data_IF_441220148075
#
_entry.id   IF_441220148075
#
_cell.length_a   1.000
_cell.length_b   1.000
_cell.length_c   1.000
_cell.angle_alpha   90.00
_cell.angle_beta   90.00
_cell.angle_gamma   90.00
#
_symmetry.space_group_name_H-M   'P 1'
#
loop_
_entity.id
_entity.type
_entity.pdbx_description
1 polymer ?
#
# COMPACT_ATOMS: atom_id res chain seq x y z
N UNK A 1 -51.75 -59.73 18.44
CA UNK A 1 -51.76 -58.64 18.20
C UNK A 1 -51.57 -57.70 19.49
N UNK A 2 -51.32 -57.84 20.77
CA UNK A 2 -51.16 -57.38 21.72
C UNK A 2 -50.02 -57.07 22.06
N UNK A 3 -48.76 -58.12 22.16
CA UNK A 3 -47.21 -57.69 22.37
C UNK A 3 -46.55 -56.62 21.16
N UNK A 4 -46.82 -56.08 20.05
CA UNK A 4 -46.54 -55.26 19.44
C UNK A 4 -46.78 -53.66 19.69
N UNK A 5 -48.57 -53.51 20.28
CA UNK A 5 -48.92 -52.59 20.65
C UNK A 5 -48.35 -52.18 21.71
N UNK A 6 -47.85 -53.31 22.88
CA UNK A 6 -47.48 -53.03 24.52
C UNK A 6 -45.67 -52.48 23.87
N UNK A 7 -45.21 -53.10 23.05
CA UNK A 7 -43.93 -52.59 22.67
C UNK A 7 -43.77 -50.92 22.09
N UNK A 8 -44.78 -50.43 21.15
CA UNK A 8 -44.97 -49.15 20.46
C UNK A 8 -44.83 -48.29 22.07
N UNK A 9 -45.84 -48.33 23.10
CA UNK A 9 -46.53 -47.93 23.75
C UNK A 9 -45.39 -47.75 24.74
N UNK A 10 -44.09 -48.76 24.96
CA UNK A 10 -43.00 -48.58 26.00
C UNK A 10 -41.98 -48.03 25.00
N UNK A 11 -42.13 -47.86 23.75
CA UNK A 11 -41.22 -47.15 23.09
C UNK A 11 -41.43 -45.92 22.96
N UNK A 12 -42.83 -45.35 22.98
CA UNK A 12 -43.80 -44.21 22.93
C UNK A 12 -43.31 -43.10 24.13
N UNK A 13 -43.34 -43.93 25.38
CA UNK A 13 -43.57 -43.85 26.87
C UNK A 13 -41.72 -43.61 26.82
N UNK A 14 -41.23 -44.36 26.34
CA UNK A 14 -39.31 -43.57 26.22
C UNK A 14 -39.23 -42.84 25.77
N UNK A 15 -39.92 -42.74 24.50
CA UNK A 15 -39.40 -40.90 23.50
C UNK A 15 -39.88 -39.97 24.37
N UNK A 16 -40.98 -40.20 25.16
CA UNK A 16 -41.40 -38.61 25.60
C UNK A 16 -40.83 -38.64 26.96
N UNK A 17 -40.27 -39.83 27.97
CA UNK A 17 -39.39 -39.90 28.87
C UNK A 17 -38.19 -39.03 28.19
N UNK A 18 -37.84 -39.09 26.85
CA UNK A 18 -35.95 -38.87 26.80
C UNK A 18 -36.45 -37.14 26.51
N UNK A 19 -37.58 -36.89 25.97
CA UNK A 19 -38.03 -35.65 25.61
C UNK A 19 -37.87 -34.56 26.67
N UNK A 20 -38.86 -35.23 27.68
CA UNK A 20 -38.65 -34.12 28.98
C UNK A 20 -37.59 -34.58 29.82
N UNK A 21 -37.01 -35.68 29.68
CA UNK A 21 -35.38 -35.31 29.80
C UNK A 21 -34.28 -34.25 29.69
N UNK A 22 -34.62 -34.68 28.45
CA UNK A 22 -34.26 -33.19 27.67
C UNK A 22 -34.37 -31.84 27.84
N UNK A 23 -35.49 -31.86 27.80
CA UNK A 23 -36.38 -30.13 28.31
C UNK A 23 -36.00 -29.81 29.79
N UNK A 24 -35.86 -31.06 30.88
CA UNK A 24 -35.69 -30.96 32.10
C UNK A 24 -34.04 -30.22 31.91
N UNK A 25 -32.89 -31.29 31.08
CA UNK A 25 -31.94 -30.48 30.91
C UNK A 25 -31.13 -29.16 29.77
N UNK A 26 -31.93 -28.78 29.50
CA UNK A 26 -32.56 -27.34 28.87
C UNK A 26 -32.91 -26.26 29.98
N UNK A 27 -33.90 -26.94 30.41
CA UNK A 27 -34.36 -26.07 31.68
C UNK A 27 -33.32 -25.91 33.06
N UNK A 28 -32.24 -26.82 33.30
CA UNK A 28 -31.54 -26.61 34.36
C UNK A 28 -30.31 -26.10 33.71
N UNK A 29 -29.89 -26.07 32.55
CA UNK A 29 -29.14 -25.32 31.86
C UNK A 29 -29.50 -24.01 31.97
N UNK A 30 -30.43 -23.50 31.63
CA UNK A 30 -31.03 -21.82 31.47
C UNK A 30 -31.64 -21.51 33.07
N UNK A 31 -31.18 -22.38 34.07
CA UNK A 31 -31.49 -21.88 35.56
C UNK A 31 -30.21 -21.74 36.10
N UNK A 32 -29.46 -22.32 35.53
CA UNK A 32 -28.14 -21.13 36.05
C UNK A 32 -28.36 -19.43 35.99
N UNK A 33 -27.56 -19.02 36.51
CA UNK A 33 -27.62 -17.03 36.93
C UNK A 33 -27.34 -16.66 35.68
N UNK A 34 -28.08 -15.87 34.72
CA UNK A 34 -27.79 -15.72 33.16
C UNK A 34 -26.66 -15.74 32.70
N UNK A 35 -25.86 -15.56 32.16
CA UNK A 35 -24.00 -15.82 31.80
C UNK A 35 -24.03 -14.04 31.88
N UNK A 36 -23.54 -13.44 32.70
CA UNK A 36 -22.74 -11.93 32.92
C UNK A 36 -22.72 -12.10 31.28
N UNK A 37 -23.39 -11.00 30.63
CA UNK A 37 -22.77 -9.60 29.38
C UNK A 37 -21.27 -9.86 29.69
N UNK A 38 -21.02 -9.68 30.43
CA UNK A 38 -18.99 -9.54 30.77
C UNK A 38 -18.62 -10.58 30.54
N UNK A 39 -19.17 -11.90 30.32
CA UNK A 39 -18.44 -13.32 30.34
C UNK A 39 -18.84 -14.04 28.85
N UNK A 40 -19.70 -13.42 28.47
CA UNK A 40 -19.74 -13.80 26.74
C UNK A 40 -18.82 -13.24 26.03
N UNK A 41 -17.80 -13.54 25.37
CA UNK A 41 -16.71 -12.96 24.21
C UNK A 41 -17.60 -12.19 23.11
N UNK A 42 -17.68 -10.63 23.14
CA UNK A 42 -18.19 -9.82 22.57
C UNK A 42 -16.90 -9.83 21.06
N UNK A 43 -17.45 -9.77 19.57
CA UNK A 43 -16.62 -9.74 18.70
C UNK A 43 -16.02 -7.83 18.57
N UNK A 44 -15.17 -7.66 18.10
CA UNK A 44 -14.43 -6.05 17.94
C UNK A 44 -15.16 -5.23 17.31
N UNK A 45 -15.60 -5.59 16.11
CA UNK A 45 -16.44 -5.13 15.44
C UNK A 45 -17.70 -4.91 15.91
N UNK A 46 -18.64 -5.42 17.03
CA UNK A 46 -19.64 -5.50 17.80
C UNK A 46 -19.63 -3.73 18.92
N UNK A 47 -17.98 -3.80 18.98
CA UNK A 47 -17.77 -2.64 20.06
C UNK A 47 -18.14 -1.06 19.52
N UNK A 48 -17.99 -1.51 18.15
CA UNK A 48 -17.77 -0.47 17.50
C UNK A 48 -18.93 -0.32 16.01
N UNK A 49 -19.95 -0.40 16.63
CA UNK A 49 -21.52 -0.46 15.80
C UNK A 49 -21.98 0.80 16.00
N UNK A 50 -23.68 0.88 16.22
CA UNK A 50 -23.96 2.30 15.56
C UNK A 50 -24.48 2.52 17.30
N UNK A 51 -24.46 1.00 18.52
CA UNK A 51 -24.94 1.68 20.03
C UNK A 51 -23.28 1.27 20.54
N UNK A 52 -22.40 2.03 20.30
CA UNK A 52 -21.19 2.12 20.73
C UNK A 52 -21.04 2.86 22.21
N UNK A 53 -21.74 3.82 21.94
CA UNK A 53 -21.62 5.13 22.99
C UNK A 53 -22.15 4.25 24.18
N UNK A 54 -23.39 3.41 24.56
CA UNK A 54 -24.00 2.90 25.39
C UNK A 54 -23.02 1.61 26.07
N UNK A 55 -21.83 1.34 25.23
CA UNK A 55 -20.96 0.35 26.13
C UNK A 55 -19.95 0.91 26.65
N UNK A 56 -19.96 2.21 26.73
CA UNK A 56 -18.64 3.02 27.80
C UNK A 56 -19.01 3.14 28.70
N UNK A 57 -17.56 2.51 29.42
CA UNK A 57 -17.96 2.06 30.64
C UNK A 57 -18.40 1.16 31.48
N UNK A 58 -18.85 -0.09 30.71
CA UNK A 58 -18.88 -1.29 30.66
C UNK A 58 -18.40 -2.25 30.71
N UNK A 59 -17.71 -3.06 31.31
CA UNK A 59 -16.57 -4.06 31.43
C UNK A 59 -17.64 -5.38 30.35
N UNK A 60 -16.64 -6.04 29.74
CA UNK A 60 -16.97 -6.69 28.47
C UNK A 60 -15.69 -7.64 28.61
N UNK A 61 -15.68 -8.84 27.64
CA UNK A 61 -14.90 -9.43 27.28
C UNK A 61 -14.59 -10.10 25.71
N UNK A 62 -13.28 -9.87 25.29
CA UNK A 62 -12.99 -10.05 23.96
C UNK A 62 -11.81 -10.94 23.60
N UNK A 63 -12.29 -11.39 22.37
CA UNK A 63 -12.09 -12.26 21.70
C UNK A 63 -11.11 -11.72 20.98
N UNK A 64 -9.63 -12.09 20.01
CA UNK A 64 -8.70 -11.72 18.96
C UNK A 64 -7.73 -12.11 19.21
N UNK A 65 -6.97 -11.78 18.03
CA UNK A 65 -5.18 -11.77 18.01
C UNK A 65 -4.22 -10.97 18.27
N UNK A 66 -3.55 -11.19 19.64
CA UNK A 66 -2.70 -10.20 20.16
C UNK A 66 -1.50 -9.61 19.14
N UNK A 67 -1.47 -8.49 19.12
CA UNK A 67 -0.22 -8.23 18.60
C UNK A 67 0.33 -6.65 19.67
N UNK A 68 1.53 -6.41 19.36
CA UNK A 68 2.32 -5.30 20.15
C UNK A 68 3.49 -4.54 19.07
N UNK A 69 2.62 -3.45 18.73
CA UNK A 69 3.73 -3.03 17.79
C UNK A 69 4.13 -1.08 18.06
N UNK A 70 5.29 -0.98 18.62
CA UNK A 70 6.05 0.46 18.73
C UNK A 70 5.03 0.73 19.87
N UNK A 71 5.28 0.03 21.17
CA UNK A 71 4.65 -0.11 22.31
C UNK A 71 2.96 0.89 22.47
N UNK A 72 2.26 0.33 21.44
CA UNK A 72 1.07 0.26 21.21
C UNK A 72 0.95 -1.35 21.33
N UNK A 73 -0.35 -2.24 22.49
CA UNK A 73 -0.90 -2.95 22.24
C UNK A 73 -2.64 -3.23 21.81
N UNK A 74 -2.62 -4.38 20.74
CA UNK A 74 -3.88 -4.17 20.67
C UNK A 74 -3.94 -5.90 20.32
N UNK A 75 -5.38 -5.88 19.36
CA UNK A 75 -6.51 -7.25 19.21
C UNK A 75 -7.00 -6.94 18.10
N UNK A 76 -6.74 -7.96 17.30
CA UNK A 76 -6.57 -7.69 15.93
C UNK A 76 -8.25 -8.95 15.60
N UNK A 77 -8.89 -9.01 14.83
CA UNK A 77 -10.34 -10.08 14.47
C UNK A 77 -9.70 -11.23 13.90
N UNK A 78 -8.60 -11.12 12.90
CA UNK A 78 -7.99 -12.11 11.53
C UNK A 78 -6.66 -12.09 11.83
N UNK A 79 -5.54 -13.03 11.81
CA UNK A 79 -4.31 -12.82 12.16
C UNK A 79 -3.84 -12.38 10.48
N UNK A 80 -4.79 -12.61 9.31
CA UNK A 80 -4.18 -12.30 8.06
C UNK A 80 -4.10 -10.95 8.04
N UNK A 81 -4.77 -10.05 8.70
CA UNK A 81 -4.58 -8.70 8.57
C UNK A 81 -3.23 -8.00 8.74
N UNK A 82 -2.42 -8.68 9.70
CA UNK A 82 -0.88 -8.46 9.49
C UNK A 82 0.23 -9.24 8.15
N UNK A 83 -0.39 -9.34 6.78
CA UNK A 83 -0.54 -9.65 5.92
C UNK A 83 -0.92 -8.51 4.57
N UNK A 84 -1.78 -7.57 5.63
CA UNK A 84 -2.60 -6.59 4.64
C UNK A 84 -1.46 -5.10 4.79
N UNK A 85 -1.27 -4.56 3.65
CA UNK A 85 -0.26 -2.94 3.97
C UNK A 85 -1.66 -2.18 3.34
N UNK A 86 -2.84 -2.02 4.33
CA UNK A 86 -3.56 -0.86 4.18
C UNK A 86 -3.50 -0.26 5.99
N UNK A 87 -4.01 0.91 6.30
CA UNK A 87 -4.74 1.17 7.24
C UNK A 87 -5.78 0.28 7.71
N UNK A 88 -5.39 -0.78 9.53
CA UNK A 88 -6.77 -1.15 9.23
C UNK A 88 -8.10 -0.18 9.28
N UNK A 89 -9.17 -0.98 9.72
CA UNK A 89 -10.22 -0.52 9.97
C UNK A 89 -10.78 -0.40 10.72
N UNK A 90 -11.50 0.69 11.81
CA UNK A 90 -11.74 0.47 13.00
C UNK A 90 -12.46 -0.67 13.44
N UNK A 91 -12.92 -1.23 13.07
CA UNK A 91 -13.91 -2.78 13.46
C UNK A 91 -12.57 -3.64 13.59
N UNK A 92 -11.58 -4.05 12.58
CA UNK A 92 -10.72 -4.98 12.75
C UNK A 92 -9.48 -4.82 13.47
N UNK A 93 -10.03 -3.75 14.77
CA UNK A 93 -8.75 -3.78 15.61
C UNK A 93 -9.17 -3.07 16.78
N UNK A 94 -8.83 -3.27 18.44
CA UNK A 94 -9.08 -2.75 19.53
C UNK A 94 -8.03 -2.46 20.09
N UNK A 95 -7.37 -0.98 20.14
CA UNK A 95 -6.61 -0.83 21.34
C UNK A 95 -6.41 -1.18 22.37
N UNK A 96 -5.35 -1.21 23.18
CA UNK A 96 -5.33 -2.01 24.83
C UNK A 96 -4.74 -1.55 25.24
N UNK A 97 -5.02 -0.11 26.52
CA UNK A 97 -4.65 1.15 26.83
C UNK A 97 -3.01 0.15 27.33
N UNK A 98 -2.93 -0.49 28.14
CA UNK A 98 -1.73 -1.01 28.64
C UNK A 98 -1.35 -2.67 27.98
N UNK A 99 -0.23 -2.87 27.58
CA UNK A 99 0.63 -3.75 27.20
C UNK A 99 0.61 -4.88 28.44
N UNK A 100 0.21 -6.03 27.17
CA UNK A 100 -0.03 -7.51 28.12
C UNK A 100 1.67 -7.53 29.28
N UNK A 101 1.25 -8.02 30.45
CA UNK A 101 3.02 -8.32 30.83
C UNK A 101 3.32 -9.58 30.50
N UNK A 102 4.58 -9.64 30.63
CA UNK A 102 5.29 -10.78 30.89
C UNK A 102 6.02 -11.47 29.34
N UNK A 103 6.38 -10.91 28.10
CA UNK A 103 6.06 -11.13 27.20
C UNK A 103 5.25 -11.71 26.06
N UNK A 104 4.24 -11.30 25.71
CA UNK A 104 2.78 -11.49 25.49
C UNK A 104 3.64 -12.70 24.21
N UNK A 105 2.96 -13.79 23.59
CA UNK A 105 2.57 -14.16 22.57
C UNK A 105 2.37 -13.55 21.16
N UNK A 106 3.05 -13.05 20.24
CA UNK A 106 2.79 -12.31 19.18
C UNK A 106 1.95 -13.42 18.05
N UNK A 107 -0.01 -12.54 17.99
CA UNK A 107 -0.26 -13.48 17.19
C UNK A 107 -1.22 -14.64 17.63
N UNK A 108 -0.78 -14.89 19.33
CA UNK A 108 -1.84 -15.63 20.13
C UNK A 108 -3.10 -15.26 20.15
N UNK A 109 -4.24 -16.34 20.02
CA UNK A 109 -5.37 -15.70 20.42
C UNK A 109 -5.60 -15.68 21.62
N UNK A 110 -6.23 -14.27 22.00
CA UNK A 110 -5.86 -14.09 23.73
C UNK A 110 -8.13 -13.66 23.61
N UNK A 111 -7.86 -13.77 25.31
CA UNK A 111 -9.42 -13.57 25.85
C UNK A 111 -9.23 -12.37 26.64
N UNK A 112 -9.43 -11.33 26.66
CA UNK A 112 -9.16 -9.65 27.73
C UNK A 112 -10.53 -9.57 28.18
N UNK A 113 -10.85 -9.14 29.53
CA UNK A 113 -11.34 -8.73 29.96
C UNK A 113 -10.93 -7.48 30.57
N UNK A 114 -12.42 -6.45 30.28
CA UNK A 114 -11.59 -4.84 30.38
C UNK A 114 -12.66 -3.93 30.53
N UNK A 115 -12.30 -2.58 30.69
CA UNK A 115 -13.42 -1.79 30.78
C UNK A 115 -13.45 -1.16 29.47
N UNK A 116 -14.50 -0.70 28.81
CA UNK A 116 -14.92 -0.13 27.39
C UNK A 116 -14.05 1.52 27.91
N UNK A 117 -13.24 2.04 27.05
CA UNK A 117 -12.97 3.31 27.23
C UNK A 117 -13.67 4.72 26.19
N UNK A 118 -14.72 5.27 25.73
CA UNK A 118 -14.28 6.54 24.75
C UNK A 118 -13.42 6.77 24.22
N UNK A 119 -13.20 6.88 23.14
CA UNK A 119 -11.44 7.21 22.18
C UNK A 119 -12.02 8.51 21.88
N UNK A 120 -11.19 9.48 21.81
CA UNK A 120 -11.03 10.73 21.63
C UNK A 120 -10.65 11.16 19.49
N UNK A 121 -10.66 9.92 19.64
CA UNK A 121 -10.16 9.64 18.04
C UNK A 121 -12.21 8.97 17.71
N UNK A 122 -12.46 9.68 17.15
CA UNK A 122 -13.82 9.71 16.57
C UNK A 122 -14.07 8.68 15.55
N UNK A 123 -12.81 7.73 14.74
CA UNK A 123 -12.79 6.60 14.02
C UNK A 123 -12.83 5.40 14.58
N UNK A 124 -11.84 5.75 16.04
CA UNK A 124 -11.69 4.57 16.79
C UNK A 124 -12.82 4.37 17.62
N UNK A 125 -13.97 5.02 17.86
CA UNK A 125 -14.54 5.13 19.12
C UNK A 125 -14.62 4.57 20.53
N UNK A 126 -14.13 3.19 20.35
CA UNK A 126 -13.18 3.24 21.67
C UNK A 126 -12.27 1.74 21.84
N UNK A 127 -11.50 2.25 23.04
CA UNK A 127 -10.67 1.34 23.47
C UNK A 127 -10.61 0.27 24.73
N UNK A 128 -9.94 -0.86 25.09
CA UNK A 128 -9.63 -1.36 26.44
C UNK A 128 -9.06 -0.69 27.27
N UNK A 129 -9.58 -0.83 28.44
CA UNK A 129 -8.46 -0.84 29.85
C UNK A 129 -8.28 -2.27 30.36
N UNK A 130 -7.78 -2.93 29.85
CA UNK A 130 -7.45 -4.31 30.63
C UNK A 130 -7.24 -4.71 31.72
N UNK A 131 -7.86 -5.86 32.29
CA UNK A 131 -7.57 -5.75 34.02
C UNK A 131 -7.15 -7.17 34.02
N UNK A 132 -8.09 -8.35 33.12
CA UNK A 132 -7.60 -9.68 32.86
C UNK A 132 -7.22 -10.63 31.23
N UNK A 133 -6.47 -10.91 31.40
CA UNK A 133 -6.44 -12.04 30.31
C UNK A 133 -5.97 -13.40 30.09
N UNK A 134 -6.15 -13.95 28.91
CA UNK A 134 -6.14 -15.54 29.03
C UNK A 134 -5.36 -15.73 27.59
N UNK A 135 -4.40 -16.40 27.47
CA UNK A 135 -4.03 -17.12 26.30
C UNK A 135 -4.43 -18.71 25.92
N UNK A 136 -5.80 -18.32 24.63
CA UNK A 136 -6.46 -19.17 24.49
C UNK A 136 -5.12 -20.49 23.17
N UNK A 137 -4.86 -19.63 22.27
CA UNK A 137 -4.27 -20.33 21.73
C UNK A 137 -2.95 -20.15 21.15
N UNK A 138 -2.07 -20.84 20.84
CA UNK A 138 -0.86 -19.93 19.73
C UNK A 138 -0.95 -20.34 18.46
N UNK A 139 -0.47 -19.35 17.68
CA UNK A 139 -0.71 -19.60 16.52
C UNK A 139 -0.31 -20.75 15.69
N UNK A 140 -1.30 -21.49 14.82
CA UNK A 140 -0.59 -22.53 14.08
C UNK A 140 -0.28 -21.87 12.79
N UNK A 141 1.75 -21.70 12.46
CA UNK A 141 2.47 -20.83 11.34
C UNK A 141 2.70 -21.93 10.51
N UNK A 142 2.57 -21.97 9.54
CA UNK A 142 3.10 -22.45 8.64
C UNK A 142 4.13 -22.06 7.50
N UNK A 143 4.70 -20.94 7.96
CA UNK A 143 5.40 -20.04 7.27
C UNK A 143 6.37 -19.22 8.10
N UNK A 144 7.45 -19.37 7.62
CA UNK A 144 8.57 -17.96 8.51
C UNK A 144 8.35 -16.95 9.02
N UNK A 145 7.79 -16.46 9.71
CA UNK A 145 7.61 -14.90 10.39
C UNK A 145 9.26 -14.32 10.39
N UNK A 146 9.16 -13.26 9.03
CA UNK A 146 10.48 -12.11 9.21
C UNK A 146 9.86 -11.32 9.67
N UNK A 147 10.55 -10.48 11.08
CA UNK A 147 9.85 -9.84 11.59
C UNK A 147 8.43 -8.47 10.77
N UNK A 148 7.14 -8.70 11.04
CA UNK A 148 6.18 -7.40 10.53
C UNK A 148 6.40 -6.42 11.54
N UNK A 149 6.75 -5.63 10.47
CA UNK A 149 7.23 -4.38 10.80
C UNK A 149 5.61 -3.39 10.06
N UNK A 150 4.95 -3.58 10.87
CA UNK A 150 3.80 -2.29 9.99
C UNK A 150 3.63 -1.28 10.97
N UNK A 151 3.91 -0.39 10.36
CA UNK A 151 3.33 0.82 11.57
C UNK A 151 2.49 1.32 11.71
N UNK A 152 1.62 1.44 12.79
CA UNK A 152 0.18 1.96 12.77
C UNK A 152 0.22 3.45 13.12
N UNK A 153 -0.17 4.25 11.89
CA UNK A 153 -0.19 5.41 11.67
C UNK A 153 -1.27 5.81 12.57
N UNK A 154 -1.93 6.58 13.72
CA UNK A 154 -2.50 7.41 14.52
C UNK A 154 -1.84 8.66 13.65
N UNK A 155 -2.83 9.36 12.93
CA UNK A 155 -2.45 10.34 12.19
C UNK A 155 -1.92 11.80 13.39
N UNK A 156 -0.66 12.15 13.17
CA UNK A 156 -0.35 13.39 13.81
C UNK A 156 -1.14 14.14 13.42
N UNK A 157 -1.07 15.41 14.25
CA UNK A 157 -1.20 16.66 13.60
C UNK A 157 0.03 16.50 12.57
N UNK A 158 -0.73 16.56 11.18
CA UNK A 158 0.33 16.04 9.97
C UNK A 158 1.67 17.21 9.42
N UNK A 159 2.75 16.19 9.82
CA UNK A 159 3.75 16.73 8.94
C UNK A 159 3.91 16.52 7.75
N UNK A 160 4.88 17.00 7.03
CA UNK A 160 5.35 16.53 5.77
C UNK A 160 5.83 15.42 5.51
N UNK A 161 4.67 14.74 4.60
CA UNK A 161 5.27 13.10 4.74
C UNK A 161 5.62 12.67 3.39
N UNK A 162 6.29 11.95 3.04
CA UNK A 162 6.80 11.03 1.71
C UNK A 162 6.14 10.18 1.22
N UNK A 163 5.01 10.30 0.03
CA UNK A 163 4.31 9.07 -0.11
C UNK A 163 5.19 8.29 -1.54
N UNK A 164 4.63 6.86 -2.05
CA UNK A 164 5.39 6.56 -2.94
C UNK A 164 4.77 5.33 -4.01
N UNK A 165 4.68 5.18 -5.19
CA UNK A 165 3.59 4.32 -5.83
C UNK A 165 4.58 3.68 -7.09
N UNK A 166 4.89 2.58 -6.70
CA UNK A 166 5.78 1.67 -8.26
C UNK A 166 5.42 0.68 -8.56
N UNK A 167 4.94 0.70 -9.76
CA UNK A 167 4.14 -0.13 -10.61
C UNK A 167 5.25 -0.89 -11.81
N UNK A 168 4.58 -2.23 -11.65
CA UNK A 168 5.28 -2.97 -12.95
C UNK A 168 4.26 -4.25 -13.49
N UNK A 169 3.80 -3.94 -14.46
CA UNK A 169 2.21 -5.10 -14.99
C UNK A 169 2.80 -6.36 -15.64
N UNK A 170 3.99 -6.32 -16.25
CA UNK A 170 4.11 -7.95 -16.78
C UNK A 170 3.89 -7.87 -17.81
N UNK A 171 2.48 -7.46 -18.83
CA UNK A 171 1.96 -7.61 -19.75
C UNK A 171 1.11 -9.07 -19.66
N UNK A 172 2.43 -10.26 -19.51
CA UNK A 172 2.11 -11.44 -19.70
C UNK A 172 3.30 -12.02 -18.92
N UNK A 173 2.24 -13.49 -18.34
CA UNK A 173 3.84 -13.90 -17.35
C UNK A 173 5.00 -14.46 -18.35
N UNK A 174 5.00 -14.27 -19.32
CA UNK A 174 6.18 -14.67 -20.33
C UNK A 174 7.02 -13.72 -20.41
N UNK A 175 6.15 -12.37 -20.26
CA UNK A 175 6.61 -11.05 -21.00
C UNK A 175 7.00 -10.26 -19.52
N UNK A 176 6.78 -10.30 -18.36
CA UNK A 176 7.15 -10.21 -17.18
C UNK A 176 8.65 -10.56 -17.29
N UNK A 177 10.05 -9.49 -17.45
CA UNK A 177 11.53 -9.41 -17.24
C UNK A 177 11.14 -9.08 -15.79
N UNK A 178 12.89 -9.81 -15.84
CA UNK A 178 13.30 -9.69 -14.20
C UNK A 178 13.86 -8.22 -14.13
N UNK A 179 14.05 -7.93 -15.54
CA UNK A 179 14.58 -6.41 -15.37
C UNK A 179 13.71 -5.67 -14.68
N UNK A 180 12.28 -5.34 -14.80
CA UNK A 180 11.31 -4.60 -14.33
C UNK A 180 11.16 -4.70 -12.96
N UNK A 181 11.04 -6.20 -12.30
CA UNK A 181 11.31 -6.21 -10.87
C UNK A 181 12.70 -5.96 -10.09
N UNK A 182 13.83 -6.02 -11.06
CA UNK A 182 15.21 -5.62 -10.37
C UNK A 182 15.00 -3.50 -10.31
N UNK A 183 14.10 -3.50 -11.48
CA UNK A 183 13.95 -1.59 -11.40
C UNK A 183 13.64 -1.54 -10.03
N UNK A 184 12.13 -1.91 -9.72
CA UNK A 184 11.36 -1.73 -8.31
C UNK A 184 12.29 -1.60 -7.48
N UNK A 185 12.97 -3.03 -7.03
CA UNK A 185 14.18 -2.97 -5.87
C UNK A 185 14.68 -2.00 -6.05
N UNK A 186 15.67 -1.78 -6.88
CA UNK A 186 16.79 -0.49 -6.66
C UNK A 186 15.84 0.89 -6.77
N UNK A 187 14.74 1.05 -6.66
CA UNK A 187 14.10 2.34 -6.74
C UNK A 187 13.78 2.13 -5.11
N UNK A 188 12.80 1.31 -4.56
CA UNK A 188 12.76 0.92 -3.29
C UNK A 188 13.71 1.13 -2.16
N UNK A 189 14.84 0.16 -2.64
CA UNK A 189 15.99 0.33 -1.97
C UNK A 189 16.59 1.61 -1.49
N UNK A 190 16.72 2.62 -2.05
CA UNK A 190 17.32 3.76 -2.65
C UNK A 190 16.54 4.77 -1.86
N UNK A 191 15.14 4.72 -1.86
CA UNK A 191 13.79 5.29 -1.13
C UNK A 191 14.05 5.00 0.36
N UNK A 192 13.55 4.36 0.75
CA UNK A 192 13.82 3.65 1.87
C UNK A 192 15.35 3.77 2.72
N UNK A 193 16.38 3.86 2.41
CA UNK A 193 17.99 3.44 2.68
C UNK A 193 18.52 4.37 2.73
N UNK A 194 18.28 5.29 1.45
CA UNK A 194 19.37 6.71 0.92
C UNK A 194 18.25 7.89 1.39
N UNK A 195 17.13 7.70 1.43
CA UNK A 195 15.98 9.35 1.35
C UNK A 195 14.64 8.64 2.72
N UNK A 196 15.26 8.00 3.23
CA UNK A 196 14.02 7.73 4.51
C UNK A 196 12.17 7.75 4.18
N UNK A 197 12.17 7.10 3.15
CA UNK A 197 10.45 7.41 2.99
C UNK A 197 10.50 5.77 4.00
N UNK A 198 9.46 5.96 5.11
CA UNK A 198 8.38 5.45 5.14
C UNK A 198 8.14 4.09 4.47
N UNK A 199 9.04 3.06 4.90
CA UNK A 199 8.37 1.55 3.67
C UNK A 199 6.41 1.68 3.87
N UNK A 200 5.79 2.00 4.66
CA UNK A 200 4.50 2.22 5.14
C UNK A 200 3.87 2.94 4.10
N UNK A 201 4.26 3.85 3.66
CA UNK A 201 3.57 5.03 2.36
C UNK A 201 4.01 4.35 1.05
N UNK A 202 5.35 3.32 1.00
CA UNK A 202 5.36 2.95 -0.25
C UNK A 202 4.26 1.64 -1.17
N UNK A 203 3.73 1.86 -1.79
CA UNK A 203 2.69 1.12 -2.78
C UNK A 203 3.12 0.42 -3.77
N UNK A 204 3.77 -0.94 -3.96
CA UNK A 204 4.38 -1.80 -4.80
C UNK A 204 2.94 -2.77 -5.13
N UNK A 205 2.84 -1.88 -6.70
CA UNK A 205 1.94 -2.60 -7.43
C UNK A 205 2.63 -3.66 -9.02
N UNK A 206 2.88 -5.30 -8.61
CA UNK A 206 3.56 -6.13 -9.36
C UNK A 206 2.53 -7.10 -9.99
N UNK A 207 2.40 -7.15 -10.92
CA UNK A 207 1.78 -8.16 -12.12
C UNK A 207 0.76 -8.71 -11.42
N UNK A 208 0.68 -10.08 -11.22
CA UNK A 208 -0.61 -10.81 -10.67
C UNK A 208 -0.51 -10.45 -9.02
N UNK A 209 -0.07 -9.83 -8.20
CA UNK A 209 -0.03 -9.38 -7.20
C UNK A 209 1.51 -10.47 -6.13
N UNK A 210 2.22 -10.91 -6.91
CA UNK A 210 3.37 -11.58 -6.31
C UNK A 210 4.76 -11.14 -6.98
N UNK A 211 5.48 -11.00 -6.31
CA UNK A 211 6.60 -10.44 -6.70
C UNK A 211 7.30 -11.47 -6.65
N UNK A 212 8.47 -11.01 -7.58
CA UNK A 212 10.13 -12.26 -8.56
C UNK A 212 10.41 -12.99 -7.49
N UNK A 213 10.66 -12.13 -6.07
CA UNK A 213 11.05 -12.95 -5.11
C UNK A 213 10.32 -11.88 -3.81
N UNK A 214 11.18 -12.37 -2.83
CA UNK A 214 10.94 -11.22 -1.25
C UNK A 214 11.61 -9.91 -0.94
N UNK A 215 12.39 -10.02 -2.11
CA UNK A 215 13.21 -8.64 -1.65
C UNK A 215 12.66 -7.17 -1.23
N UNK A 216 11.19 -6.93 -1.51
CA UNK A 216 10.44 -5.77 -1.80
C UNK A 216 9.33 -6.36 -1.58
N UNK A 217 8.18 -5.74 -0.75
CA UNK A 217 6.76 -5.97 -0.77
C UNK A 217 6.30 -5.99 -2.02
N UNK A 218 5.43 -6.38 -2.39
CA UNK A 218 4.31 -6.35 -3.11
C UNK A 218 2.66 -6.03 -2.09
N UNK A 219 2.16 -5.25 -2.82
CA UNK A 219 0.52 -4.62 -2.28
C UNK A 219 -0.45 -5.42 -3.11
N UNK A 220 -0.20 -4.98 -4.36
CA UNK A 220 -1.51 -5.45 -5.09
C UNK A 220 -0.74 -5.81 -7.13
N UNK A 221 -2.05 -6.71 -6.89
CA UNK A 221 -2.01 -6.96 -8.39
C UNK A 221 -1.67 -5.63 -9.46
N UNK A 222 -0.90 -5.53 -10.06
CA UNK A 222 -0.80 -3.88 -11.27
C UNK A 222 -1.80 -4.16 -12.08
N UNK A 223 -3.09 -4.35 -11.60
CA UNK A 223 -4.29 -3.74 -12.86
C UNK A 223 -4.77 -2.53 -12.11
N UNK A 224 -5.46 -2.09 -13.62
CA UNK A 224 -6.31 -0.85 -13.43
C UNK A 224 -6.73 -0.19 -12.19
N UNK A 225 -8.09 -1.66 -12.00
CA UNK A 225 -8.83 -1.03 -10.87
C UNK A 225 -7.55 -0.61 -9.05
N UNK A 226 -6.43 -1.60 -9.49
CA UNK A 226 -5.96 -1.53 -7.95
C UNK A 226 -5.10 -0.25 -8.04
N UNK A 227 -4.45 0.51 -9.57
CA UNK A 227 -3.91 1.80 -8.99
C UNK A 227 -4.83 2.93 -9.18
N UNK A 228 -6.11 2.42 -9.76
CA UNK A 228 -7.26 3.57 -9.00
C UNK A 228 -7.52 3.58 -7.77
N UNK A 229 -7.69 2.24 -7.17
CA UNK A 229 -8.02 2.41 -5.79
C UNK A 229 -6.55 2.92 -4.85
N UNK A 230 -5.39 3.00 -5.35
CA UNK A 230 -3.66 3.14 -4.86
C UNK A 230 -4.17 4.38 -4.88
N UNK A 231 -4.47 5.02 -5.94
CA UNK A 231 -3.95 6.99 -5.92
C UNK A 231 -5.56 7.14 -5.72
N UNK A 232 -6.38 6.63 -5.09
CA UNK A 232 -7.55 7.10 -4.45
C UNK A 232 -7.34 7.18 -3.24
N UNK A 233 -6.65 6.27 -2.28
CA UNK A 233 -6.25 6.37 -1.13
C UNK A 233 -5.49 7.11 -1.15
N UNK A 234 -4.57 7.51 -1.88
CA UNK A 234 -3.36 8.80 -1.39
C UNK A 234 -4.44 9.72 -1.98
N UNK A 235 -5.32 9.82 -2.99
CA UNK A 235 -6.09 11.35 -2.61
C UNK A 235 -6.96 11.64 -1.65
N UNK A 236 -7.20 10.58 -0.86
CA UNK A 236 -8.19 10.88 0.58
C UNK A 236 -6.90 11.11 1.77
N UNK A 237 -5.64 10.62 1.58
CA UNK A 237 -4.92 10.97 3.00
C UNK A 237 -3.72 11.82 2.60
N UNK A 238 -3.51 11.99 1.44
CA UNK A 238 -2.47 13.30 1.09
C UNK A 238 -2.54 14.53 1.30
N UNK A 239 -1.62 15.46 2.06
CA UNK A 239 -2.15 16.71 2.29
C UNK A 239 -1.04 17.56 1.19
N UNK A 240 -1.51 18.78 1.37
CA UNK A 240 -0.58 20.14 0.42
C UNK A 240 0.88 20.08 0.95
N UNK A 241 1.11 19.54 2.44
CA UNK A 241 2.55 19.49 2.81
C UNK A 241 3.41 18.10 2.21
N UNK A 242 3.05 16.99 1.55
CA UNK A 242 2.81 15.76 1.25
C UNK A 242 4.04 15.76 -0.04
N UNK A 243 4.71 14.74 -0.39
CA UNK A 243 4.97 14.72 -1.24
C UNK A 243 5.12 13.17 -2.25
N UNK A 244 4.90 13.02 -3.40
CA UNK A 244 4.29 11.63 -4.20
C UNK A 244 5.89 11.47 -4.81
N UNK A 245 6.11 10.42 -4.84
CA UNK A 245 7.36 9.49 -5.94
C UNK A 245 5.91 8.65 -6.54
N UNK A 246 6.19 8.95 -7.95
CA UNK A 246 5.22 8.09 -8.89
C UNK A 246 6.28 7.56 -9.70
N UNK A 247 6.81 6.38 -9.95
CA UNK A 247 7.49 5.38 -10.82
C UNK A 247 6.39 4.23 -11.04
N UNK A 248 6.62 3.84 -12.82
CA UNK A 248 6.11 2.93 -13.44
C UNK A 248 7.49 2.64 -14.41
N UNK A 249 7.96 0.96 -14.15
CA UNK A 249 8.60 0.09 -15.10
C UNK A 249 8.01 -0.69 -15.65
N UNK A 250 7.75 -1.04 -17.27
CA UNK A 250 7.55 -2.15 -17.69
C UNK A 250 7.75 -1.99 -18.76
N UNK A 251 6.81 -2.98 -20.27
CA UNK A 251 6.73 -2.76 -20.96
C UNK A 251 5.33 -1.23 -21.57
N UNK A 252 5.74 -0.17 -22.75
CA UNK A 252 5.11 0.49 -22.56
C UNK A 252 4.61 0.85 -24.04
N UNK A 253 3.69 1.68 -24.47
CA UNK A 253 3.19 0.95 -25.52
C UNK A 253 1.95 2.62 -26.36
N UNK A 254 1.92 2.60 -27.47
CA UNK A 254 0.41 3.58 -28.19
C UNK A 254 -0.42 3.03 -28.65
N UNK A 255 -1.64 3.99 -28.65
CA UNK A 255 -2.94 2.91 -29.43
C UNK A 255 -3.12 4.21 -30.49
N UNK A 256 -3.55 3.80 -31.51
CA UNK A 256 -3.85 4.74 -32.53
C UNK A 256 -5.05 5.17 -32.01
N UNK A 257 -5.52 5.82 -31.41
CA UNK A 257 -6.30 6.84 -31.18
C UNK A 257 -6.26 7.79 -30.37
N UNK A 258 -5.88 8.81 -30.65
CA UNK A 258 -5.35 10.04 -29.99
C UNK A 258 -6.83 10.46 -28.35
N UNK A 259 -5.23 10.53 -27.37
CA UNK A 259 -6.10 10.87 -26.10
C UNK A 259 -6.89 12.38 -26.31
N UNK A 260 -6.41 13.22 -25.39
CA UNK A 260 -6.89 14.59 -24.74
C UNK A 260 -6.10 15.70 -25.62
N UNK A 261 -4.76 14.88 -26.55
CA UNK A 261 -3.57 15.82 -26.60
C UNK A 261 -4.89 16.60 -28.34
N UNK A 262 -3.51 18.03 -28.63
CA UNK A 262 -4.20 18.64 -29.58
C UNK A 262 -3.82 18.11 -30.93
N UNK A 263 -4.10 17.80 -32.04
CA UNK A 263 -3.92 16.99 -32.62
C UNK A 263 -2.58 17.24 -33.31
N UNK A 264 -2.21 16.30 -34.12
CA UNK A 264 -0.67 16.38 -34.82
C UNK A 264 -0.58 14.79 -36.02
N UNK A 265 0.48 14.69 -36.42
CA UNK A 265 0.76 13.74 -37.18
C UNK A 265 0.83 12.05 -36.02
N UNK A 266 1.02 12.17 -34.83
CA UNK A 266 1.03 11.48 -34.29
C UNK A 266 -0.13 11.38 -32.85
N UNK A 267 -1.02 11.30 -33.32
CA UNK A 267 -2.26 10.95 -32.79
C UNK A 267 -2.83 9.68 -31.81
N UNK A 268 -1.61 9.26 -30.55
CA UNK A 268 -1.76 8.36 -30.15
C UNK A 268 -1.85 8.59 -28.55
N UNK A 269 -2.05 7.21 -27.90
CA UNK A 269 -2.87 7.26 -26.33
C UNK A 269 -1.57 6.35 -26.16
N UNK A 270 -1.36 7.08 -24.74
CA UNK A 270 0.57 6.01 -24.26
C UNK A 270 -0.49 5.35 -22.98
N UNK A 271 0.42 4.27 -23.14
CA UNK A 271 0.05 3.30 -21.97
C UNK A 271 1.27 2.69 -20.93
N UNK A 272 1.03 2.85 -19.91
CA UNK A 272 1.84 1.48 -19.20
C UNK A 272 0.94 0.28 -18.65
N UNK A 273 1.90 -0.61 -19.68
CA UNK A 273 1.51 -2.41 -19.64
C UNK A 273 1.42 -2.99 -18.34
N UNK A 274 -0.19 -3.46 -18.18
CA UNK A 274 -0.64 -3.89 -16.54
C UNK A 274 -1.03 -5.57 -16.91
N UNK A 275 -0.91 -6.49 -16.02
CA UNK A 275 -0.65 -7.15 -15.84
C UNK A 275 -2.05 -7.95 -16.77
N UNK A 276 -2.06 -9.34 -16.91
CA UNK A 276 -3.53 -10.02 -18.11
C UNK A 276 -3.53 -9.04 -19.08
N UNK A 277 -2.95 -8.35 -20.07
CA UNK A 277 -2.76 -7.97 -20.93
C UNK A 277 -3.84 -6.27 -20.69
N UNK A 278 -3.36 -6.25 -20.07
CA UNK A 278 -4.21 -4.66 -19.03
C UNK A 278 -3.22 -3.38 -19.73
N UNK A 279 -3.54 -2.22 -19.85
CA UNK A 279 -2.96 -1.14 -20.26
C UNK A 279 -3.77 0.03 -19.21
N UNK A 280 -3.08 0.94 -18.60
CA UNK A 280 -3.57 2.47 -18.16
C UNK A 280 -2.55 3.65 -18.76
N UNK A 281 -4.04 4.52 -19.01
CA UNK A 281 -3.66 5.07 -20.08
C UNK A 281 -3.14 6.29 -19.35
N UNK A 282 -2.07 7.36 -20.40
CA UNK A 282 -1.60 8.87 -19.65
C UNK A 282 -2.70 9.31 -18.79
N UNK A 283 -4.03 9.99 -19.46
CA UNK A 283 -5.17 10.73 -19.44
C UNK A 283 -5.93 9.81 -18.55
N UNK A 284 -6.31 9.05 -17.87
CA UNK A 284 -6.43 8.34 -16.58
C UNK A 284 -5.49 8.23 -15.59
N UNK A 285 -3.79 8.15 -15.99
CA UNK A 285 -3.52 8.31 -14.75
C UNK A 285 -3.20 10.07 -14.35
N UNK A 286 -3.17 10.89 -15.42
CA UNK A 286 -3.62 12.17 -15.02
C UNK A 286 -4.39 12.49 -14.01
N UNK A 287 -5.85 12.21 -14.74
CA UNK A 287 -7.23 12.46 -13.48
C UNK A 287 -6.98 11.51 -12.56
N UNK A 288 -5.88 10.97 -12.10
CA UNK A 288 -5.81 10.40 -10.76
C UNK A 288 -4.97 11.17 -9.96
N UNK A 289 -3.72 11.37 -10.79
CA UNK A 289 -2.82 12.63 -9.86
C UNK A 289 -3.45 13.88 -9.43
N UNK A 290 -4.08 14.29 -10.50
CA UNK A 290 -4.96 15.64 -10.50
C UNK A 290 -5.92 15.70 -9.03
N UNK A 291 -6.91 14.75 -8.85
CA UNK A 291 -7.16 14.62 -7.34
C UNK A 291 -6.25 14.53 -6.19
N UNK A 292 -4.93 14.19 -6.27
CA UNK A 292 -3.91 14.36 -5.15
C UNK A 292 -3.44 15.54 -4.78
N UNK A 293 -3.55 15.64 -3.28
CA UNK A 293 -2.81 17.10 -2.86
C UNK A 293 -2.04 16.72 -2.34
N UNK A 294 -0.74 18.17 -2.98
CA UNK A 294 0.70 17.43 -2.71
C UNK A 294 1.73 18.62 -2.65
N UNK A 295 2.73 18.77 -2.13
CA UNK A 295 3.64 19.59 -2.18
C UNK A 295 4.32 19.86 -4.04
N UNK A 296 4.53 18.42 -4.04
CA UNK A 296 5.18 18.14 -5.15
C UNK A 296 4.88 16.37 -5.48
N UNK A 297 5.39 15.79 -6.69
CA UNK A 297 4.96 15.05 -7.39
C UNK A 297 6.47 14.78 -8.21
N UNK A 298 7.14 13.74 -8.37
CA UNK A 298 8.35 13.09 -8.91
C UNK A 298 7.84 11.85 -9.30
N UNK A 299 7.36 12.12 -11.02
CA UNK A 299 6.96 11.35 -11.79
C UNK A 299 8.19 10.40 -12.86
N UNK A 300 8.21 9.45 -12.54
CA UNK A 300 9.44 8.49 -13.18
C UNK A 300 8.58 7.21 -14.23
N UNK A 301 8.96 7.77 -15.19
CA UNK A 301 8.50 6.47 -16.61
C UNK A 301 9.51 5.70 -17.14
N UNK A 302 10.09 4.42 -16.76
CA UNK A 302 11.15 4.16 -17.61
C UNK A 302 10.13 2.63 -18.19
N UNK A 303 9.54 3.42 -19.38
CA UNK A 303 9.02 2.36 -20.38
C UNK A 303 8.89 3.30 -21.77
N UNK A 304 9.19 1.96 -23.02
CA UNK A 304 8.59 2.77 -23.81
C UNK A 304 7.39 3.77 -24.50
N UNK A 305 8.04 4.87 -25.35
CA UNK A 305 7.12 5.73 -25.70
C UNK A 305 6.59 6.77 -24.34
N UNK A 306 7.46 6.91 -23.45
CA UNK A 306 7.05 7.31 -21.98
C UNK A 306 7.30 8.73 -22.03
N UNK A 307 7.93 10.01 -23.21
CA UNK A 307 7.73 11.19 -23.60
C UNK A 307 7.05 11.34 -23.58
N UNK A 308 5.65 10.73 -24.44
CA UNK A 308 4.59 10.94 -24.81
C UNK A 308 3.11 11.83 -23.52
N UNK A 309 3.41 10.54 -22.47
CA UNK A 309 3.04 10.74 -20.87
C UNK A 309 2.80 12.57 -20.77
N UNK A 310 4.12 13.08 -21.19
CA UNK A 310 4.49 14.88 -21.07
C UNK A 310 3.08 15.25 -21.15
N UNK A 311 2.71 15.40 -22.14
CA UNK A 311 1.96 16.37 -22.42
C UNK A 311 0.50 16.09 -21.81
N UNK A 312 0.12 14.84 -21.36
CA UNK A 312 -0.85 15.13 -20.16
C UNK A 312 -1.07 15.42 -19.12
N UNK A 313 -0.01 15.04 -18.83
CA UNK A 313 0.81 15.28 -17.42
C UNK A 313 1.01 16.76 -16.90
N UNK A 314 1.19 17.73 -18.46
CA UNK A 314 1.59 19.15 -17.99
C UNK A 314 0.59 20.08 -17.21
N UNK A 315 0.89 21.22 -16.96
CA UNK A 315 0.22 21.72 -16.84
C UNK A 315 -0.10 22.74 -15.38
N UNK A 316 0.58 21.33 -14.35
CA UNK A 316 0.57 21.76 -12.76
C UNK A 316 2.20 22.00 -12.44
N UNK A 317 2.00 23.26 -11.77
CA UNK A 317 3.57 23.69 -10.80
C UNK A 317 4.10 23.00 -10.28
N UNK A 318 3.53 21.76 -9.71
CA UNK A 318 4.45 20.98 -8.55
C UNK A 318 4.86 19.57 -9.03
N UNK A 319 4.52 19.04 -10.72
CA UNK A 319 5.05 17.73 -11.45
C UNK A 319 5.89 18.23 -11.64
N UNK A 320 7.27 17.18 -11.46
CA UNK A 320 8.53 16.57 -12.43
C UNK A 320 8.16 15.43 -12.78
N UNK A 321 8.56 15.35 -14.35
CA UNK A 321 8.02 14.60 -15.33
C UNK A 321 9.29 14.00 -15.69
N UNK A 322 9.66 12.64 -15.69
CA UNK A 322 10.72 11.99 -16.32
C UNK A 322 10.41 11.02 -17.14
N UNK A 323 11.07 10.70 -18.20
CA UNK A 323 11.08 9.43 -18.95
C UNK A 323 12.20 8.81 -19.58
N UNK A 324 12.22 7.33 -19.59
CA UNK A 324 13.38 7.35 -20.03
C UNK A 324 13.70 7.56 -21.60
N UNK A 325 12.54 7.42 -22.40
CA UNK A 325 13.03 7.63 -23.81
C UNK A 325 11.73 8.72 -24.09
N UNK A 326 11.80 9.34 -25.60
CA UNK A 326 11.09 10.35 -26.12
C UNK A 326 9.99 9.69 -26.64
N UNK A 327 8.62 10.09 -26.66
CA UNK A 327 7.88 9.62 -27.63
C UNK A 327 7.61 8.32 -28.96
N UNK A 328 8.64 8.88 -29.57
CA UNK A 328 8.87 7.66 -30.38
C UNK A 328 10.09 6.75 -30.45
N UNK A 329 10.42 6.26 -29.73
CA UNK A 329 11.52 5.40 -28.89
C UNK A 329 10.75 4.29 -28.48
N UNK A 330 11.77 3.58 -27.94
CA UNK A 330 11.83 2.17 -26.96
C UNK A 330 12.83 2.50 -25.80
N UNK A 331 12.23 2.27 -25.03
CA UNK A 331 13.14 2.10 -23.37
C UNK A 331 13.77 0.73 -23.71
N UNK A 332 14.82 0.78 -22.96
CA UNK A 332 16.00 -0.69 -23.20
C UNK A 332 17.04 -0.86 -21.71
N UNK A 333 17.07 -2.04 -21.21
CA UNK A 333 18.07 -2.34 -20.25
C UNK A 333 19.08 -2.20 -20.45
N UNK A 334 19.93 -1.95 -19.60
CA UNK A 334 21.56 -1.30 -19.51
C UNK A 334 22.22 -2.61 -20.03
N UNK A 335 23.24 -2.51 -20.97
CA UNK A 335 24.21 -3.84 -20.75
C UNK A 335 25.03 -3.83 -19.50
N UNK A 336 25.01 -5.67 -19.79
CA UNK A 336 25.37 -5.74 -18.40
C UNK A 336 24.88 -5.49 -16.87
N UNK A 337 23.83 -5.13 -16.94
CA UNK A 337 23.16 -5.08 -15.57
C UNK A 337 21.79 -5.44 -15.93
N UNK A 338 21.04 -5.87 -15.01
CA UNK A 338 19.60 -6.46 -15.18
C UNK A 338 18.64 -5.40 -14.75
N UNK A 339 18.55 -4.25 -15.14
CA UNK A 339 17.31 -3.37 -15.06
C UNK A 339 18.04 -2.37 -16.11
N UNK A 340 16.67 -1.75 -16.47
CA UNK A 340 16.48 -0.42 -17.05
C UNK A 340 17.34 0.53 -17.00
N UNK A 341 18.03 1.10 -18.30
CA UNK A 341 19.45 1.88 -18.69
C UNK A 341 18.80 3.37 -18.07
N UNK A 342 17.83 3.58 -18.24
CA UNK A 342 17.58 4.85 -17.59
C UNK A 342 17.70 5.30 -16.03
N UNK A 343 16.40 4.02 -15.61
CA UNK A 343 16.47 4.33 -14.14
C UNK A 343 17.75 3.51 -13.09
N UNK A 344 18.30 2.85 -13.97
CA UNK A 344 19.73 2.57 -13.66
C UNK A 344 20.82 3.23 -13.37
N UNK A 345 20.77 4.10 -14.36
CA UNK A 345 22.16 5.53 -14.25
C UNK A 345 21.17 6.86 -13.16
N UNK A 346 20.13 7.09 -13.28
CA UNK A 346 19.28 7.75 -12.34
C UNK A 346 19.41 7.48 -11.15
N UNK A 347 19.19 6.54 -10.44
CA UNK A 347 19.53 6.21 -9.05
C UNK A 347 20.68 5.76 -9.04
N UNK A 348 21.81 5.54 -9.74
CA UNK A 348 23.63 5.48 -10.00
C UNK A 348 23.14 6.98 -9.27
N UNK A 349 23.40 8.09 -10.16
CA UNK A 349 23.58 9.74 -9.45
C UNK A 349 23.07 9.54 -7.99
N UNK A 350 21.74 9.27 -8.15
CA UNK A 350 21.09 9.68 -6.42
C UNK A 350 21.50 9.11 -5.31
N UNK A 351 22.77 7.64 -5.35
CA UNK A 351 22.96 7.17 -4.17
C UNK A 351 24.06 7.10 -4.44
N UNK A 352 25.26 7.64 -5.77
CA UNK A 352 26.48 7.61 -5.58
C UNK A 352 26.73 6.51 -6.04
N UNK A 353 25.99 5.48 -6.53
CA UNK A 353 26.50 4.15 -6.66
C UNK A 353 27.38 4.33 -7.71
N UNK A 354 28.58 3.27 -7.57
CA UNK A 354 29.73 3.15 -8.46
C UNK A 354 30.94 4.21 -8.62
N UNK A 355 30.71 5.12 -7.49
CA UNK A 355 31.10 6.30 -7.47
C UNK A 355 30.81 7.29 -8.46
N UNK A 356 29.59 7.43 -8.59
CA UNK A 356 29.06 8.34 -9.46
C UNK A 356 28.79 9.91 -8.49
N UNK A 357 29.27 10.80 -9.04
CA UNK A 357 29.19 12.39 -8.36
C UNK A 357 28.38 12.73 -9.25
N UNK A 358 26.99 13.06 -9.01
CA UNK A 358 26.28 13.71 -9.55
C UNK A 358 26.06 15.38 -8.84
N UNK A 359 26.33 15.82 -7.42
CA UNK A 359 26.45 16.82 -7.17
C UNK A 359 27.11 17.86 -7.85
N UNK A 360 26.76 18.58 -8.77
CA UNK A 360 27.43 19.29 -9.98
C UNK A 360 27.75 20.90 -9.45
N UNK A 361 26.51 21.49 -8.06
CA UNK A 361 26.65 22.51 -7.57
C UNK A 361 27.55 22.57 -6.36
N UNK A 362 28.22 21.47 -6.05
CA UNK A 362 28.56 20.98 -4.33
C UNK A 362 28.24 21.79 -3.37
N UNK A 363 26.74 21.31 -3.21
CA UNK A 363 25.83 21.86 -2.21
C UNK A 363 25.53 20.51 -1.15
N UNK A 364 26.50 19.68 -1.44
CA UNK A 364 26.54 18.09 -0.69
C UNK A 364 25.14 17.50 -0.60
N UNK A 365 23.76 17.57 -2.06
CA UNK A 365 22.91 16.83 -2.10
C UNK A 365 22.94 16.63 -3.81
N UNK A 366 22.41 15.89 -4.14
CA UNK A 366 21.87 15.60 -5.04
C UNK A 366 20.52 15.85 -5.52
N UNK A 367 19.95 16.87 -6.33
CA UNK A 367 19.17 17.62 -6.51
C UNK A 367 18.53 15.99 -7.59
N UNK A 368 17.36 16.14 -8.21
CA UNK A 368 16.55 15.54 -9.60
C UNK A 368 16.73 15.90 -10.72
N UNK A 369 17.16 17.23 -11.08
CA UNK A 369 17.60 17.44 -12.69
C UNK A 369 19.07 17.10 -12.61
N UNK A 370 19.85 16.81 -11.31
CA UNK A 370 21.41 16.64 -11.40
C UNK A 370 21.14 15.03 -11.68
N UNK A 371 20.25 14.34 -10.74
CA UNK A 371 20.37 12.94 -11.33
C UNK A 371 19.78 13.10 -13.04
N UNK A 372 18.70 13.32 -13.13
CA UNK A 372 18.70 13.51 -14.42
C UNK A 372 19.50 13.78 -15.63
N UNK A 373 20.29 14.93 -15.24
CA UNK A 373 21.75 15.40 -16.18
C UNK A 373 22.65 14.73 -16.04
N UNK A 374 22.82 13.75 -15.01
CA UNK A 374 23.86 12.43 -15.49
C UNK A 374 23.67 11.24 -16.24
N UNK A 375 21.60 10.81 -15.68
CA UNK A 375 21.34 9.48 -16.22
C UNK A 375 21.17 9.73 -17.76
N UNK A 376 20.71 11.03 -18.52
CA UNK A 376 20.42 11.30 -19.79
C UNK A 376 22.11 11.46 -20.73
N UNK A 377 23.28 11.97 -20.14
CA UNK A 377 24.30 11.85 -20.62
C UNK A 377 25.32 10.65 -20.68
N UNK A 378 24.70 9.59 -19.98
CA UNK A 378 25.31 8.27 -19.65
C UNK A 378 24.36 7.34 -20.32
N UNK A 379 23.11 7.62 -20.81
CA UNK A 379 22.09 6.67 -21.25
C UNK A 379 22.75 6.14 -22.53
N UNK A 380 22.26 4.91 -23.24
CA UNK A 380 22.44 4.49 -24.20
C UNK A 380 22.60 4.50 -25.70
N UNK A 381 22.84 5.09 -26.58
CA UNK A 381 22.12 6.07 -27.59
C UNK A 381 21.03 5.41 -28.48
N UNK A 382 20.68 4.63 -27.99
CA UNK A 382 19.25 4.15 -28.70
C UNK A 382 17.79 4.54 -27.55
N UNK A 383 18.03 5.08 -26.70
CA UNK A 383 16.79 5.96 -25.95
C UNK A 383 17.54 7.05 -25.91
N UNK A 384 16.45 8.35 -25.71
CA UNK A 384 16.82 9.79 -25.26
C UNK A 384 16.06 9.76 -23.71
N UNK A 385 16.33 10.00 -23.03
CA UNK A 385 15.74 10.27 -21.72
C UNK A 385 15.07 11.71 -21.55
N UNK A 386 13.90 11.55 -21.25
CA UNK A 386 13.42 13.44 -21.42
C UNK A 386 12.99 13.75 -19.94
N UNK A 387 12.45 14.83 -19.91
CA UNK A 387 12.22 15.69 -18.63
C UNK A 387 11.11 16.99 -18.82
N UNK A 388 10.74 16.96 -17.75
CA UNK A 388 9.42 18.68 -18.22
C UNK A 388 8.94 19.10 -16.02
N UNK A 389 9.17 20.30 -16.03
CA UNK A 389 9.08 20.56 -14.51
C UNK A 389 8.26 22.06 -14.61
N UNK A 390 8.09 22.73 -15.67
CA UNK A 390 7.72 23.95 -15.95
C UNK A 390 6.11 23.83 -16.27
N UNK A 391 5.70 22.35 -16.85
CA UNK A 391 3.99 22.45 -17.09
C UNK A 391 3.73 22.86 -18.34
N UNK A 392 5.06 23.23 -19.20
CA UNK A 392 4.35 23.60 -20.56
C UNK A 392 4.42 22.35 -21.73
N UNK A 393 4.39 20.98 -21.87
CA UNK A 393 4.16 20.31 -21.69
C UNK A 393 5.31 19.55 -23.17
N UNK A 394 6.17 20.44 -23.06
CA UNK A 394 7.59 20.43 -23.79
C UNK A 394 8.73 19.47 -23.14
N UNK A 395 9.04 18.67 -23.37
CA UNK A 395 9.92 17.56 -22.65
C UNK A 395 11.83 17.78 -23.56
N UNK A 396 12.24 18.56 -22.60
CA UNK A 396 13.74 18.50 -22.76
C UNK A 396 14.51 17.11 -22.74
N UNK A 397 15.31 17.29 -23.89
CA UNK A 397 16.46 16.31 -23.89
C UNK A 397 18.23 16.16 -23.75
N UNK A 398 18.45 16.46 -22.40
CA UNK A 398 20.49 17.10 -22.61
C UNK A 398 20.03 17.82 -21.05
N UNK A 399 21.07 18.39 -20.74
CA UNK A 399 21.32 19.09 -19.62
C UNK A 399 20.12 20.53 -19.42
N UNK A 400 19.66 19.69 -18.12
CA UNK A 400 18.38 20.90 -17.80
C UNK A 400 19.13 21.51 -16.41
N UNK A 401 18.50 22.72 -16.24
CA UNK A 401 19.18 23.89 -15.16
C UNK A 401 18.48 23.21 -13.87
N UNK A 402 19.53 23.51 -12.68
CA UNK A 402 19.14 22.88 -11.50
C UNK A 402 18.13 24.39 -10.98
N UNK A 403 16.98 24.79 -10.77
CA UNK A 403 16.17 25.28 -10.69
C UNK A 403 16.77 27.02 -10.56
N UNK A 404 17.41 27.53 -11.56
CA UNK A 404 18.07 28.68 -11.93
C UNK A 404 17.29 29.35 -12.99
N UNK A 405 16.93 28.95 -14.05
CA UNK A 405 16.44 29.43 -14.92
C UNK A 405 14.99 29.77 -15.47
N UNK A 406 13.98 30.54 -15.85
CA UNK A 406 12.82 30.66 -15.78
C UNK A 406 12.25 30.46 -17.20
N UNK A 407 13.09 30.28 -18.06
CA UNK A 407 13.02 30.11 -19.37
C UNK A 407 13.10 28.56 -20.16
N UNK A 408 13.65 27.42 -19.09
CA UNK A 408 14.07 26.24 -19.65
C UNK A 408 13.34 25.56 -18.53
N UNK A 409 13.16 24.34 -18.30
CA UNK A 409 13.15 23.52 -17.50
C UNK A 409 13.44 23.70 -16.34
N UNK A 410 13.37 24.08 -15.28
CA UNK A 410 13.92 24.30 -13.80
C UNK A 410 12.81 24.99 -13.27
N UNK A 411 12.12 24.84 -12.84
CA UNK A 411 11.43 25.04 -11.73
C UNK A 411 11.33 24.45 -10.22
N UNK A 412 11.28 23.20 -10.38
CA UNK A 412 11.28 22.35 -9.41
C UNK A 412 12.77 20.96 -9.41
N UNK A 413 13.37 21.77 -10.60
CA UNK A 413 15.10 21.11 -10.52
C UNK A 413 15.40 20.80 -9.47
N UNK A 414 15.53 21.48 -8.58
CA UNK A 414 16.60 21.59 -7.16
C UNK A 414 15.59 21.15 -6.56
N UNK A 415 14.67 20.15 -6.25
CA UNK A 415 13.93 19.11 -5.42
C UNK A 415 14.71 17.75 -5.37
N UNK A 416 14.29 17.21 -4.17
CA UNK A 416 15.40 16.57 -3.61
C UNK A 416 14.23 15.24 -3.44
N UNK A 417 14.92 14.17 -3.25
CA UNK A 417 14.09 12.53 -2.54
C UNK A 417 13.77 12.83 -1.56
#
# INVERSE_FOLDING_TARGET
MERGKIIQLVLVFLIVILLVLNVFQFMVYNDDEGVSREDVPIQIADLKGDDWEDLVGDTVTVEGYYIENNGMAMLISDPSLTQIRRPLNATEFLRVETALPGEPVQLGKYLLKGKVMASENVPEKVYLNNDIFSLLSTPVITYPIGIIDIPILIPPEHSATKYAVLISGGWTPQDAWPSFWNDLVTVYAALVQNYNYDPANIYVLYNGGYGYNTKIPVDYAATAANIDLTLGILAEVMEEGDTLFFFATDHGGQYNNPGLEPGGNVDKDEYIALWNVGAYFDDQLNAKLDAINCSEMIIILDLCHAGGFTWDLRGHSNRIIMGACTEEQGAYDKPGYPGGDFITNLFAAFTGRWGVDADLDDNGKVSVAEAFNHAAQVSIPKQTPVYDDNGDGVSHYGSISNGMVVEDDGRLGNTYL
#
